data_IF_290615497785
#
_entry.id   IF_290615497785
#
_cell.length_a   1.000
_cell.length_b   1.000
_cell.length_c   1.000
_cell.angle_alpha   90.00
_cell.angle_beta   90.00
_cell.angle_gamma   90.00
#
_symmetry.space_group_name_H-M   'P 1'
#
loop_
_entity.id
_entity.type
_entity.pdbx_description
1 polymer ?
#
# COMPACT_ATOMS: atom_id res chain seq x y z
N UNK A 1 -12.86 9.28 -4.53
CA UNK A 1 -11.95 8.23 -4.26
C UNK A 1 -11.24 8.70 -3.36
N UNK A 2 -10.67 8.17 -2.35
CA UNK A 2 -9.64 8.60 -1.67
C UNK A 2 -8.37 7.64 -1.18
N UNK A 3 -7.47 8.29 -1.60
CA UNK A 3 -6.20 7.49 -1.33
C UNK A 3 -5.33 7.89 -0.18
N UNK A 4 -4.90 7.50 -0.16
CA UNK A 4 -4.34 6.77 1.33
C UNK A 4 -2.71 6.33 1.55
N UNK A 5 -1.93 7.05 1.53
CA UNK A 5 -0.89 6.68 1.54
C UNK A 5 -0.65 6.35 2.88
N UNK A 6 -0.20 4.94 3.49
CA UNK A 6 0.05 4.76 4.83
C UNK A 6 1.71 4.32 4.70
N UNK A 7 2.14 5.17 5.94
CA UNK A 7 3.97 5.19 6.08
C UNK A 7 4.73 5.12 7.59
N UNK A 8 5.21 4.77 7.63
CA UNK A 8 6.17 5.07 9.46
C UNK A 8 6.97 6.23 8.80
N UNK A 9 6.93 6.98 7.98
CA UNK A 9 7.58 8.84 7.44
C UNK A 9 8.98 8.30 7.00
N UNK A 10 8.99 7.27 6.21
CA UNK A 10 10.58 7.05 5.91
C UNK A 10 10.48 7.98 4.35
N UNK A 11 11.83 8.25 4.12
CA UNK A 11 11.88 9.24 2.62
C UNK A 11 11.16 8.58 1.17
N UNK A 12 11.01 7.03 1.49
CA UNK A 12 10.71 6.35 0.41
C UNK A 12 8.96 6.68 0.05
N UNK A 13 8.46 6.95 1.44
CA UNK A 13 7.25 6.90 1.67
C UNK A 13 6.35 8.22 1.38
N UNK A 14 7.21 9.29 1.39
CA UNK A 14 7.27 10.69 1.03
C UNK A 14 7.30 10.55 -0.27
N UNK A 15 8.35 10.24 -1.12
CA UNK A 15 8.54 9.99 -2.26
C UNK A 15 7.14 9.21 -3.13
N UNK A 16 6.76 8.10 -2.80
CA UNK A 16 5.13 7.64 -2.88
C UNK A 16 4.26 8.85 -3.30
N UNK A 17 4.33 9.18 -2.03
CA UNK A 17 2.87 10.27 -1.89
C UNK A 17 3.14 11.22 -2.84
N UNK A 18 4.33 12.01 -3.09
CA UNK A 18 4.59 13.18 -4.09
C UNK A 18 4.10 12.41 -5.50
N UNK A 19 4.71 11.22 -5.78
CA UNK A 19 4.58 10.82 -7.08
C UNK A 19 2.92 10.36 -7.56
N UNK A 20 2.06 9.44 -6.29
CA UNK A 20 0.51 9.85 -6.66
C UNK A 20 -0.26 11.23 -6.60
N UNK A 21 0.28 11.97 -5.62
CA UNK A 21 0.02 13.67 -5.59
C UNK A 21 0.26 13.86 -7.60
N UNK A 22 1.23 13.57 -8.14
CA UNK A 22 1.22 14.07 -9.39
C UNK A 22 0.72 13.02 -10.22
N UNK A 23 0.51 11.64 -10.20
CA UNK A 23 0.22 10.98 -10.64
C UNK A 23 -1.86 11.39 -11.23
N UNK A 24 -2.28 11.67 -9.49
CA UNK A 24 -3.75 12.23 -9.77
C UNK A 24 -4.20 13.21 -10.77
N UNK A 25 -3.03 14.28 -10.45
CA UNK A 25 -3.22 15.66 -10.90
C UNK A 25 -3.04 15.11 -12.88
N UNK A 26 -1.93 14.88 -12.97
CA UNK A 26 -1.81 14.58 -14.71
C UNK A 26 -3.05 13.35 -14.64
N UNK A 27 -3.78 12.46 -13.86
CA UNK A 27 -4.73 12.02 -14.29
C UNK A 27 -6.52 12.74 -14.95
N UNK A 28 -5.82 14.06 -14.03
CA UNK A 28 -7.07 15.07 -13.54
C UNK A 28 -7.84 14.57 -12.35
N UNK A 29 -7.50 13.47 -11.89
CA UNK A 29 -8.91 13.15 -10.79
C UNK A 29 -8.73 14.20 -9.64
N UNK A 30 -9.62 14.69 -9.11
CA UNK A 30 -9.72 15.54 -7.94
C UNK A 30 -9.57 14.52 -6.73
N UNK A 31 -8.50 13.50 -6.82
CA UNK A 31 -9.05 12.51 -5.61
C UNK A 31 -7.96 13.20 -4.15
N UNK A 32 -8.50 13.09 -3.29
CA UNK A 32 -8.07 13.73 -1.65
C UNK A 32 -6.65 12.35 -1.15
N UNK A 33 -5.91 12.67 -1.77
CA UNK A 33 -4.29 11.90 -0.63
C UNK A 33 -3.73 12.49 0.00
N UNK A 34 -4.34 11.48 1.16
CA UNK A 34 -4.26 11.35 2.85
C UNK A 34 -2.97 10.56 2.87
N UNK A 35 -1.73 11.08 3.81
CA UNK A 35 -0.58 10.83 4.32
C UNK A 35 -1.60 10.19 5.85
N UNK A 36 -1.54 8.89 6.02
CA UNK A 36 -1.53 8.17 7.02
C UNK A 36 -0.35 7.64 7.75
N UNK A 37 0.14 7.72 9.12
CA UNK A 37 0.97 7.10 10.26
C UNK A 37 0.36 6.57 11.01
N UNK A 38 -0.36 5.73 10.88
CA UNK A 38 -1.28 5.70 11.54
C UNK A 38 -1.29 3.65 11.57
N UNK A 39 -0.62 3.02 12.64
CA UNK A 39 -0.11 1.57 12.11
C UNK A 39 -1.85 0.66 12.56
N UNK A 40 -2.61 1.42 12.99
CA UNK A 40 -3.52 0.56 13.50
C UNK A 40 -4.72 0.40 12.03
N UNK A 41 -4.67 1.39 11.03
CA UNK A 41 -5.19 0.94 9.88
C UNK A 41 -4.48 0.05 8.97
N UNK A 42 -2.87 -0.21 9.17
CA UNK A 42 -2.12 -1.13 8.56
C UNK A 42 -2.72 -2.55 9.11
N UNK A 43 -3.03 -2.72 10.20
CA UNK A 43 -3.20 -3.86 11.20
C UNK A 43 -4.79 -4.01 10.49
N UNK A 44 -6.07 -3.11 10.91
CA UNK A 44 -7.19 -3.55 10.03
C UNK A 44 -7.39 -3.98 8.56
N UNK A 45 -6.22 -3.14 7.82
CA UNK A 45 -6.46 -3.66 6.39
C UNK A 45 -5.66 -5.05 6.09
N UNK A 46 -5.03 -5.79 7.20
CA UNK A 46 -4.06 -6.73 6.70
C UNK A 46 -2.53 -6.57 6.56
N UNK A 47 -2.51 -5.62 6.07
CA UNK A 47 -0.83 -5.01 5.84
C UNK A 47 0.12 -5.84 6.96
N UNK A 48 0.96 -6.02 6.54
CA UNK A 48 2.16 -6.54 7.53
C UNK A 48 3.44 -5.57 7.34
N UNK A 49 3.63 -5.00 5.70
CA UNK A 49 4.61 -3.88 5.56
C UNK A 49 4.10 -2.79 4.62
N UNK A 50 5.43 -1.25 5.38
CA UNK A 50 5.07 -0.31 4.74
C UNK A 50 6.10 -0.09 4.29
N UNK A 51 5.86 0.51 2.71
CA UNK A 51 4.85 1.20 2.72
C UNK A 51 3.80 0.88 1.83
N UNK A 52 2.48 1.40 1.89
CA UNK A 52 1.44 0.81 1.66
C UNK A 52 0.95 2.58 0.91
N UNK A 53 0.26 1.76 -0.83
CA UNK A 53 -0.72 2.48 -1.19
C UNK A 53 -2.51 2.31 -1.12
N UNK A 54 -3.24 2.78 -0.36
CA UNK A 54 -4.49 2.24 -0.27
C UNK A 54 -5.43 3.07 -1.23
N UNK A 55 -6.46 2.45 -1.93
CA UNK A 55 -7.32 3.93 -2.77
C UNK A 55 -9.01 2.86 -2.29
N UNK A 56 -9.41 4.02 -1.38
CA UNK A 56 -10.78 3.93 -1.30
C UNK A 56 -11.17 2.71 -0.08
N UNK A 57 -9.61 2.66 0.77
CA UNK A 57 -9.55 1.68 2.36
C UNK A 57 -9.12 0.69 1.47
N UNK A 58 -8.21 0.12 0.48
CA UNK A 58 -7.99 -0.71 -0.31
C UNK A 58 -6.63 -0.69 -0.61
N UNK A 59 -5.56 -1.59 0.01
CA UNK A 59 -4.51 -1.65 -0.19
C UNK A 59 -4.46 -1.76 -1.62
N UNK A 60 -3.74 -1.41 -2.53
CA UNK A 60 -3.08 -1.84 -3.83
C UNK A 60 -1.94 -1.95 -3.92
N UNK A 61 -0.63 -1.45 -3.23
CA UNK A 61 0.72 -1.42 -3.17
C UNK A 61 0.40 -1.58 -1.99
N UNK A 62 2.08 -2.53 -2.13
CA UNK A 62 2.65 -2.69 -0.55
C UNK A 62 4.15 -3.31 -0.54
N UNK A 63 4.64 -2.50 0.47
CA UNK A 63 6.02 -2.69 0.79
C UNK A 63 7.38 -2.42 -0.47
N UNK A 64 6.90 -1.53 -1.98
CA UNK A 64 7.58 -1.02 -3.15
C UNK A 64 6.66 0.27 -3.60
N UNK A 65 7.48 1.19 -4.04
CA UNK A 65 7.21 2.30 -4.81
C UNK A 65 7.61 1.63 -6.58
N UNK A 66 6.57 1.74 -6.95
CA UNK A 66 6.54 2.02 -8.64
C UNK A 66 6.76 3.35 -9.20
N UNK A 67 7.17 3.27 -10.58
CA UNK A 67 7.14 4.49 -11.50
C UNK A 67 5.98 5.22 -11.44
N UNK A 68 5.97 6.57 -11.39
CA UNK A 68 4.64 7.01 -11.78
C UNK A 68 3.71 6.93 -13.24
N UNK A 69 3.67 6.36 -14.18
CA UNK A 69 2.98 5.46 -14.94
C UNK A 69 2.34 4.44 -14.50
N UNK A 70 3.15 3.40 -13.85
CA UNK A 70 2.37 2.48 -12.82
C UNK A 70 1.46 2.54 -11.78
N UNK A 71 1.63 3.90 -11.05
CA UNK A 71 0.73 4.57 -10.38
C UNK A 71 -0.55 4.45 -10.80
N UNK A 72 -0.40 5.29 -12.10
CA UNK A 72 -1.58 5.81 -12.80
C UNK A 72 -2.39 4.60 -13.39
N UNK A 73 -1.70 3.28 -13.79
CA UNK A 73 -2.23 2.31 -14.23
C UNK A 73 -3.16 1.85 -13.03
N UNK A 74 -2.33 1.93 -11.65
CA UNK A 74 -2.85 0.53 -10.66
C UNK A 74 -4.21 1.80 -10.25
N UNK A 75 -4.18 3.47 -9.94
CA UNK A 75 -5.12 3.92 -9.80
C UNK A 75 -6.56 3.69 -11.01
N UNK A 76 -5.97 3.34 -11.95
CA UNK A 76 -7.49 3.23 -13.33
C UNK A 76 -8.07 1.75 -13.49
N UNK A 77 -6.63 0.79 -12.91
CA UNK A 77 -7.06 -0.31 -13.15
C UNK A 77 -7.74 -1.28 -11.92
N UNK A 78 -7.94 -0.40 -10.92
CA UNK A 78 -8.93 -0.75 -9.26
C UNK A 78 -8.19 -2.54 -9.58
N UNK A 79 -7.69 -2.76 -8.50
CA UNK A 79 -7.25 -4.18 -8.12
C UNK A 79 -6.43 -5.07 -8.93
N UNK A 80 -4.80 -5.28 -8.83
CA UNK A 80 -3.94 -6.63 -9.03
C UNK A 80 -4.08 -7.55 -7.74
N UNK A 81 -4.99 -8.24 -7.16
CA UNK A 81 -4.65 -9.25 -6.56
C UNK A 81 -3.79 -9.92 -6.70
N UNK A 82 -2.31 -9.77 -5.84
CA UNK A 82 -1.99 -10.79 -5.27
C UNK A 82 -1.28 -10.48 -3.57
N UNK A 83 -1.68 -11.18 -2.99
CA UNK A 83 -2.37 -11.97 -1.55
C UNK A 83 -1.83 -13.28 -2.03
N UNK A 84 -0.72 -13.55 -2.32
CA UNK A 84 0.23 -14.52 -1.81
C UNK A 84 0.92 -14.13 -0.39
N UNK A 85 0.19 -14.33 0.76
CA UNK A 85 -0.01 -14.08 1.82
C UNK A 85 -1.05 -15.43 2.55
N UNK A 86 0.06 -16.21 2.52
CA UNK A 86 -0.70 -17.72 3.23
C UNK A 86 -1.15 -18.48 1.69
N UNK A 87 -0.02 -19.04 1.25
CA UNK A 87 -0.09 -20.83 1.30
C UNK A 87 0.70 -21.01 2.61
N UNK A 88 0.11 -21.70 3.94
CA UNK A 88 0.88 -22.34 4.76
C UNK A 88 1.75 -23.59 4.48
N UNK A 89 2.77 -23.81 5.50
CA UNK A 89 3.56 -24.55 5.40
C UNK A 89 5.05 -24.24 5.21
N UNK A 90 5.62 -23.67 6.64
CA UNK A 90 5.99 -24.11 7.73
C UNK A 90 6.27 -22.99 8.89
N UNK A 91 4.93 -23.41 9.76
CA UNK A 91 4.92 -22.91 11.27
C UNK A 91 4.58 -23.95 11.74
N UNK A 92 5.80 -24.72 11.61
CA UNK A 92 5.57 -26.47 12.75
C UNK A 92 6.29 -25.73 14.15
N UNK A 93 5.12 -25.12 14.54
CA UNK A 93 5.12 -24.90 16.23
C UNK A 93 4.90 -26.38 16.96
N UNK A 94 5.72 -27.31 16.87
CA UNK A 94 6.23 -28.59 17.67
C UNK A 94 6.84 -28.04 19.04
N UNK A 95 5.96 -28.27 19.92
CA UNK A 95 6.75 -28.33 21.00
C UNK A 95 7.86 -29.21 21.30
N UNK A 96 9.01 -28.76 21.13
CA UNK A 96 10.12 -29.68 21.44
C UNK A 96 11.48 -29.53 20.76
N UNK A 97 11.69 -28.50 20.60
CA UNK A 97 12.76 -27.72 20.28
C UNK A 97 13.33 -26.77 21.53
N UNK A 98 14.28 -26.87 21.91
CA UNK A 98 15.11 -26.33 22.72
C UNK A 98 15.32 -24.80 22.23
#
# INVERSE_FOLDING_TARGET
>A
MTIQVLGSGCPTCKKLHQLTQQAVKELGLKDDVEYITDVAKLIEMGVMQSPVLAVDSKPVLVGFVPSIEKIKETIKTGQANNQDCCKDKDCDCNPGCC
#
